data_IF_125925056653
#
_entry.id   IF_125925056653
#
_cell.length_a   1.000
_cell.length_b   1.000
_cell.length_c   1.000
_cell.angle_alpha   90.00
_cell.angle_beta   90.00
_cell.angle_gamma   90.00
#
_symmetry.space_group_name_H-M   'P 1'
#
loop_
_entity.id
_entity.type
_entity.pdbx_description
1 polymer ?
#
# COMPACT_ATOMS: atom_id res chain seq x y z
N UNK A 1 8.60 41.45 38.67
CA UNK A 1 7.94 41.44 37.20
C UNK A 1 8.62 40.41 36.58
N UNK A 2 8.04 38.85 36.36
CA UNK A 2 8.43 37.80 36.29
C UNK A 2 7.52 37.60 34.91
N UNK A 3 8.87 37.82 33.29
CA UNK A 3 8.07 37.30 32.24
C UNK A 3 8.18 35.65 32.13
N UNK A 4 7.04 34.81 32.42
CA UNK A 4 6.67 33.64 31.82
C UNK A 4 7.09 33.36 30.44
N UNK A 5 8.04 32.89 30.41
CA UNK A 5 8.13 32.03 28.71
C UNK A 5 7.34 31.11 28.73
N UNK A 6 6.40 31.20 27.57
CA UNK A 6 5.56 29.88 27.19
C UNK A 6 5.98 29.63 26.34
N UNK A 7 6.24 28.23 26.16
CA UNK A 7 6.92 27.28 25.51
C UNK A 7 5.76 26.56 24.57
N UNK A 8 5.16 26.88 23.92
CA UNK A 8 4.15 26.68 23.11
C UNK A 8 3.97 27.05 21.60
N UNK A 9 5.36 27.11 20.80
CA UNK A 9 5.07 27.10 19.28
C UNK A 9 5.83 26.10 19.21
N UNK A 10 5.27 24.96 19.50
CA UNK A 10 5.96 23.71 18.59
C UNK A 10 5.00 24.00 16.59
N UNK A 11 5.69 24.83 16.38
CA UNK A 11 5.90 25.07 14.69
C UNK A 11 5.27 23.73 13.97
N UNK A 12 3.43 23.70 13.82
CA UNK A 12 3.13 22.55 13.48
C UNK A 12 3.86 22.06 11.90
N UNK A 13 4.56 20.99 11.82
CA UNK A 13 5.26 21.15 10.51
C UNK A 13 4.39 20.43 9.57
N UNK A 14 3.43 22.09 8.64
CA UNK A 14 2.60 21.53 7.55
C UNK A 14 3.74 20.78 6.51
N UNK A 15 2.69 19.42 6.34
CA UNK A 15 3.21 18.16 5.79
C UNK A 15 2.87 18.58 3.98
N UNK A 16 3.04 18.62 2.68
CA UNK A 16 2.37 18.78 1.71
C UNK A 16 2.81 16.96 1.11
N UNK A 17 1.19 16.47 0.78
CA UNK A 17 1.29 15.61 1.13
C UNK A 17 0.70 15.21 -0.28
N UNK A 18 1.52 14.65 -1.69
CA UNK A 18 0.70 14.01 -2.74
C UNK A 18 0.32 12.51 -2.75
N UNK A 19 -0.65 12.14 -2.93
CA UNK A 19 -0.97 10.90 -2.96
C UNK A 19 -1.91 10.96 -4.44
N UNK A 20 -0.89 9.43 -4.97
CA UNK A 20 -1.31 9.41 -6.82
C UNK A 20 -1.28 7.68 -6.80
N UNK A 21 -2.50 7.45 -7.60
CA UNK A 21 -2.52 5.62 -7.87
C UNK A 21 -2.46 5.74 -9.33
N UNK A 22 -1.65 4.78 -10.06
CA UNK A 22 -1.48 4.42 -11.57
C UNK A 22 -2.10 2.75 -11.06
N UNK A 23 -3.21 2.19 -12.68
CA UNK A 23 -3.88 1.00 -12.58
C UNK A 23 -3.45 0.47 -14.04
N UNK A 24 -3.51 -0.95 -13.97
CA UNK A 24 -3.68 -1.41 -15.42
C UNK A 24 -4.20 -3.20 -15.24
N UNK A 25 -5.45 -3.39 -15.78
CA UNK A 25 -5.94 -4.55 -15.50
C UNK A 25 -5.69 -5.74 -16.17
N UNK A 26 -5.82 -6.65 -15.77
CA UNK A 26 -5.22 -7.93 -16.19
C UNK A 26 -6.20 -7.94 -17.63
N UNK A 27 -5.04 -8.47 -19.07
CA UNK A 27 -5.37 -8.55 -20.25
C UNK A 27 -6.79 -8.84 -20.52
N UNK A 28 -7.75 -8.34 -21.16
CA UNK A 28 -8.80 -8.84 -21.61
C UNK A 28 -10.23 -8.64 -20.38
N UNK A 29 -9.49 -7.91 -19.33
CA UNK A 29 -10.44 -7.60 -18.19
C UNK A 29 -11.37 -5.49 -18.34
N UNK A 30 -11.97 -5.69 -18.40
CA UNK A 30 -12.60 -3.77 -18.28
C UNK A 30 -12.77 -3.24 -17.01
N UNK A 31 -12.35 -3.96 -15.53
CA UNK A 31 -12.43 -3.60 -14.16
C UNK A 31 -11.31 -4.25 -13.72
N UNK A 32 -10.46 -3.23 -13.09
CA UNK A 32 -9.12 -4.02 -12.31
C UNK A 32 -9.68 -4.63 -11.18
N UNK A 33 -8.88 -5.88 -10.98
CA UNK A 33 -9.76 -6.18 -9.72
C UNK A 33 -9.01 -5.56 -8.18
N UNK A 34 -8.13 -4.80 -8.45
CA UNK A 34 -7.28 -4.38 -7.60
C UNK A 34 -8.03 -2.38 -6.87
N UNK A 35 -8.25 -2.24 -5.95
CA UNK A 35 -8.84 -1.06 -5.89
C UNK A 35 -8.10 0.02 -4.80
N UNK A 36 -7.57 0.84 -5.13
CA UNK A 36 -6.79 1.94 -4.43
C UNK A 36 -8.19 2.99 -3.91
N UNK A 37 -7.88 3.71 -2.45
CA UNK A 37 -8.89 4.51 -1.94
C UNK A 37 -7.34 5.00 -1.24
N UNK A 38 -8.28 6.64 -1.39
CA UNK A 38 -7.34 7.32 -0.87
C UNK A 38 -8.55 8.30 0.07
N UNK A 39 -8.66 8.89 1.65
CA UNK A 39 -9.34 9.82 1.97
C UNK A 39 -8.67 11.07 2.55
N UNK A 40 -8.72 12.65 2.63
CA UNK A 40 -7.94 13.18 3.43
C UNK A 40 -9.19 14.16 4.27
N UNK A 41 -8.69 12.92 5.62
CA UNK A 41 -10.04 13.52 6.74
C UNK A 41 -9.73 15.15 7.17
N UNK A 42 -9.90 15.82 6.66
CA UNK A 42 -9.52 17.66 6.69
C UNK A 42 -9.52 17.86 8.53
N UNK A 43 -11.07 17.22 9.05
CA UNK A 43 -11.47 17.51 10.75
C UNK A 43 -10.15 16.91 11.59
N UNK A 44 -9.11 16.14 11.09
CA UNK A 44 -8.17 15.63 11.63
C UNK A 44 -6.81 16.16 11.22
N UNK A 45 -6.81 16.76 9.94
CA UNK A 45 -5.44 16.92 9.23
C UNK A 45 -4.63 15.48 8.70
N UNK A 46 -5.83 14.41 8.60
CA UNK A 46 -4.90 13.14 8.58
C UNK A 46 -5.02 12.37 7.21
N UNK A 47 -4.44 12.29 6.62
CA UNK A 47 -4.48 11.26 4.88
C UNK A 47 -4.63 9.23 5.69
N UNK A 48 -5.59 9.07 4.70
CA UNK A 48 -5.38 7.40 4.92
C UNK A 48 -5.46 6.97 3.81
N UNK A 49 -4.50 6.10 3.46
CA UNK A 49 -4.38 5.29 1.77
C UNK A 49 -4.37 3.74 1.96
N UNK A 50 -5.54 2.99 0.95
CA UNK A 50 -5.78 1.74 0.96
C UNK A 50 -5.52 1.29 0.14
N UNK A 51 -4.45 0.47 -0.35
CA UNK A 51 -4.32 -0.39 -1.69
C UNK A 51 -5.08 -2.26 -1.24
N UNK A 52 -6.14 -2.74 -1.96
CA UNK A 52 -6.86 -4.18 -1.75
C UNK A 52 -6.30 -4.46 -3.08
N UNK A 53 -5.75 -5.74 -3.16
CA UNK A 53 -5.31 -6.75 -4.31
C UNK A 53 -6.66 -7.65 -4.14
N UNK A 54 -7.74 -7.89 -5.18
CA UNK A 54 -8.78 -8.79 -5.23
C UNK A 54 -8.29 -9.99 -5.90
N UNK A 55 -8.82 -11.12 -5.15
CA UNK A 55 -8.20 -12.48 -5.53
C UNK A 55 -9.16 -12.58 -6.98
N UNK A 56 -8.02 -13.65 -8.27
CA UNK A 56 -8.94 -13.52 -9.16
C UNK A 56 -8.53 -12.12 -10.23
N UNK A 57 -9.26 -11.71 -11.18
CA UNK A 57 -8.94 -10.76 -11.72
C UNK A 57 -11.13 -10.00 -12.07
N UNK A 58 -11.26 -9.38 -12.30
CA UNK A 58 -12.32 -8.88 -13.46
C UNK A 58 -13.26 -8.27 -12.23
N UNK A 59 -14.46 -8.17 -12.47
CA UNK A 59 -15.91 -8.04 -11.73
C UNK A 59 -15.69 -8.64 -10.45
N UNK A 60 -15.47 -9.52 -9.87
CA UNK A 60 -15.60 -10.61 -8.72
C UNK A 60 -14.59 -10.22 -8.64
N UNK A 61 -13.03 -9.95 -8.09
CA UNK A 61 -11.92 -9.45 -7.42
C UNK A 61 -12.19 -7.98 -7.29
N UNK A 62 -12.86 -6.87 -8.03
CA UNK A 62 -13.00 -5.47 -7.84
C UNK A 62 -14.22 -5.58 -6.67
N UNK A 63 -15.43 -6.41 -6.77
CA UNK A 63 -16.07 -6.09 -5.57
C UNK A 63 -15.61 -6.45 -4.22
N UNK A 64 -14.76 -7.57 -3.93
CA UNK A 64 -13.81 -7.99 -2.75
C UNK A 64 -12.81 -6.83 -2.53
N UNK A 65 -12.21 -6.42 -3.34
CA UNK A 65 -10.84 -5.18 -3.16
C UNK A 65 -11.87 -4.06 -2.85
N UNK A 66 -12.95 -3.88 -3.40
CA UNK A 66 -14.09 -2.61 -3.01
C UNK A 66 -14.40 -2.50 -1.48
N UNK A 67 -14.96 -3.97 -0.94
CA UNK A 67 -14.99 -4.08 0.39
C UNK A 67 -13.89 -4.00 1.23
N UNK A 68 -13.24 -4.62 1.14
CA UNK A 68 -11.85 -4.85 2.02
C UNK A 68 -11.29 -3.52 2.18
N UNK A 69 -11.23 -2.82 0.95
CA UNK A 69 -10.66 -1.34 1.46
C UNK A 69 -11.27 -0.24 1.46
N UNK A 70 -13.07 -0.40 1.53
CA UNK A 70 -14.06 0.67 1.83
C UNK A 70 -13.88 0.59 3.59
N UNK A 71 -13.65 -1.44 3.81
CA UNK A 71 -13.62 -1.34 5.54
C UNK A 71 -12.45 -1.30 6.13
N UNK A 72 -11.67 -1.18 5.73
CA UNK A 72 -10.39 -0.99 5.85
C UNK A 72 -10.12 0.67 6.07
N UNK A 73 -10.55 1.19 4.98
CA UNK A 73 -10.42 2.71 5.23
C UNK A 73 -11.10 3.30 6.72
N UNK A 74 -12.39 2.52 6.68
CA UNK A 74 -13.40 3.42 7.70
C UNK A 74 -12.91 3.13 9.01
N UNK A 75 -12.79 1.34 9.06
CA UNK A 75 -12.50 1.46 10.49
C UNK A 75 -10.78 1.84 10.83
N UNK A 76 -9.92 2.24 9.94
CA UNK A 76 -9.01 3.03 10.37
C UNK A 76 -9.10 4.47 11.06
N UNK A 77 -10.15 5.02 9.88
CA UNK A 77 -10.96 6.38 10.12
C UNK A 77 -11.37 6.53 11.86
N UNK A 78 -12.29 5.58 12.44
CA UNK A 78 -12.46 5.14 13.53
C UNK A 78 -11.90 5.23 14.69
N UNK A 79 -10.53 5.06 13.99
CA UNK A 79 -9.42 4.85 14.92
C UNK A 79 -9.03 3.20 15.91
N UNK A 80 -9.76 2.81 14.84
CA UNK A 80 -9.74 1.03 15.47
C UNK A 80 -8.18 0.80 15.11
N UNK A 81 -7.59 0.01 16.70
CA UNK A 81 -6.59 -0.85 16.68
C UNK A 81 -6.56 -1.76 15.33
N UNK A 82 -5.10 -1.40 14.87
CA UNK A 82 -4.79 -2.15 13.27
C UNK A 82 -4.89 -3.95 13.28
N UNK A 83 -4.97 -4.72 14.57
CA UNK A 83 -5.05 -5.96 14.39
C UNK A 83 -6.16 -6.01 14.75
N UNK A 84 -6.95 -5.33 15.17
CA UNK A 84 -8.95 -5.68 14.92
C UNK A 84 -9.22 -5.36 14.03
N UNK A 85 -8.63 -4.32 12.83
CA UNK A 85 -8.88 -3.69 11.72
C UNK A 85 -8.50 -5.27 10.49
N UNK A 86 -7.66 -5.65 10.46
CA UNK A 86 -7.50 -6.76 10.23
C UNK A 86 -8.37 -8.04 10.51
N UNK A 87 -8.93 -8.22 11.84
CA UNK A 87 -9.24 -9.81 12.31
C UNK A 87 -11.02 -9.25 11.62
N UNK A 88 -11.22 -7.76 11.64
CA UNK A 88 -13.13 -7.41 11.09
C UNK A 88 -12.89 -8.24 9.74
N UNK A 89 -11.83 -7.25 9.25
CA UNK A 89 -12.24 -7.51 7.66
C UNK A 89 -11.76 -9.06 7.21
N UNK A 90 -10.72 -9.64 7.96
CA UNK A 90 -10.81 -11.11 7.41
C UNK A 90 -11.63 -11.87 7.74
N UNK A 91 -12.16 -11.56 8.83
CA UNK A 91 -13.63 -12.55 9.24
C UNK A 91 -15.12 -12.08 8.66
N UNK A 92 -14.84 -11.14 8.06
CA UNK A 92 -16.09 -10.95 7.69
C UNK A 92 -16.09 -10.89 5.85
N UNK A 93 -14.77 -11.40 5.03
CA UNK A 93 -15.16 -11.70 3.91
C UNK A 93 -15.17 -12.48 3.72
N UNK A 94 -16.14 -13.10 2.18
CA UNK A 94 -16.12 -14.83 2.44
C UNK A 94 -14.55 -15.52 2.01
N UNK A 95 -14.67 -16.86 2.21
CA UNK A 95 -13.97 -18.16 2.10
C UNK A 95 -13.68 -18.43 0.83
N UNK A 96 -12.48 -18.78 0.10
CA UNK A 96 -12.66 -19.41 -1.14
C UNK A 96 -12.80 -20.66 -0.34
N UNK A 97 -13.89 -21.59 -1.01
CA UNK A 97 -14.04 -22.89 -0.41
C UNK A 97 -13.08 -23.68 -1.35
N UNK A 98 -12.10 -23.30 -2.19
CA UNK A 98 -11.72 -23.91 -3.27
C UNK A 98 -10.12 -24.20 -1.93
N UNK A 99 -9.74 -23.05 -2.11
CA UNK A 99 -8.24 -22.46 -1.56
C UNK A 99 -8.45 -22.39 -0.39
N UNK A 100 -9.46 -21.83 0.13
CA UNK A 100 -9.78 -21.72 2.38
C UNK A 100 -8.93 -21.07 2.60
N UNK A 101 -8.40 -19.70 1.65
CA UNK A 101 -8.23 -18.56 2.10
C UNK A 101 -8.84 -17.34 1.66
N UNK A 102 -8.69 -16.51 3.11
CA UNK A 102 -9.26 -15.16 2.77
C UNK A 102 -8.95 -14.25 1.73
N UNK A 103 -10.26 -13.56 1.10
CA UNK A 103 -10.37 -12.79 0.14
C UNK A 103 -9.30 -11.11 0.05
N UNK A 104 -8.92 -11.25 0.76
CA UNK A 104 -8.34 -9.96 1.38
C UNK A 104 -7.07 -10.17 1.59
N UNK A 105 -6.54 -9.13 0.24
CA UNK A 105 -5.41 -8.65 0.72
C UNK A 105 -5.32 -7.12 0.96
N UNK A 106 -3.97 -6.18 1.70
CA UNK A 106 -4.48 -5.08 1.89
C UNK A 106 -3.54 -4.35 2.25
N UNK A 107 -3.00 -2.93 1.70
CA UNK A 107 -1.84 -2.31 2.13
C UNK A 107 -2.54 -0.91 3.02
N UNK A 108 -2.70 -0.86 4.45
CA UNK A 108 -3.02 0.47 4.51
C UNK A 108 -1.78 1.50 4.90
N UNK A 109 -2.27 2.98 5.04
CA UNK A 109 -1.09 3.74 4.98
C UNK A 109 -2.07 4.69 5.85
N UNK A 110 -1.25 5.17 7.18
CA UNK A 110 -2.62 6.35 7.84
C UNK A 110 -1.38 7.51 8.75
N UNK A 111 -1.47 8.51 8.01
CA UNK A 111 -0.55 9.70 7.93
C UNK A 111 -1.32 10.90 8.86
N UNK A 112 -0.94 11.09 10.53
CA UNK A 112 -1.63 11.26 11.22
C UNK A 112 -0.91 12.68 11.12
N UNK A 113 -1.61 13.42 12.12
CA UNK A 113 -1.40 15.30 11.95
C UNK A 113 -0.22 15.47 12.87
N UNK A 114 0.20 14.54 13.31
CA UNK A 114 1.74 14.68 13.74
C UNK A 114 2.90 14.56 13.17
N UNK A 115 2.63 13.75 11.48
CA UNK A 115 3.32 13.78 10.85
C UNK A 115 3.81 12.00 10.97
N UNK A 116 3.38 11.00 11.89
CA UNK A 116 3.52 10.00 12.47
C UNK A 116 2.89 9.11 11.28
N UNK A 117 3.26 8.05 10.74
CA UNK A 117 2.63 7.03 9.58
C UNK A 117 2.70 5.87 10.27
N UNK A 118 1.55 5.35 10.29
CA UNK A 118 1.67 3.91 10.32
C UNK A 118 0.94 3.11 9.03
N UNK A 119 1.68 1.58 8.95
CA UNK A 119 0.98 1.03 7.99
C UNK A 119 0.92 -0.13 8.58
N UNK A 120 0.08 -0.81 7.78
CA UNK A 120 -0.44 -2.15 8.10
C UNK A 120 -0.86 -2.60 6.51
N UNK A 121 0.14 -4.21 6.66
CA UNK A 121 0.08 -4.93 5.43
C UNK A 121 -0.79 -6.63 6.04
N UNK A 122 -1.51 -6.89 4.82
CA UNK A 122 -1.60 -8.26 4.45
C UNK A 122 -1.59 -8.83 3.19
N UNK A 123 -0.84 -9.80 2.87
CA UNK A 123 -0.21 -10.43 1.72
C UNK A 123 -0.21 -9.73 0.85
N UNK A 124 -0.14 -8.42 0.54
CA UNK A 124 0.26 -7.38 -0.74
C UNK A 124 2.26 -7.63 -0.09
N UNK A 125 2.83 -7.19 -1.59
CA UNK A 125 4.08 -7.29 -1.28
C UNK A 125 4.30 -5.97 -0.39
N UNK A 126 5.11 -6.43 0.51
CA UNK A 126 5.71 -5.39 0.96
C UNK A 126 6.49 -4.01 0.65
N UNK A 127 5.21 -2.74 1.24
CA UNK A 127 5.64 -1.47 0.24
C UNK A 127 7.23 -0.78 0.60
N UNK A 128 7.84 -0.04 -0.27
CA UNK A 128 8.34 0.14 -0.98
C UNK A 128 8.62 1.68 0.13
N UNK A 129 9.59 2.08 1.13
CA UNK A 129 9.92 3.25 1.49
C UNK A 129 11.18 3.62 1.16
N UNK A 130 11.63 5.09 0.85
CA UNK A 130 12.34 5.66 0.65
C UNK A 130 12.66 7.15 1.45
N UNK A 131 13.95 7.22 2.03
CA UNK A 131 14.15 8.70 2.53
C UNK A 131 15.04 9.10 1.47
N UNK A 132 14.73 10.44 1.09
CA UNK A 132 14.91 10.71 -0.45
C UNK A 132 14.97 9.74 -1.17
N UNK A 133 16.70 9.08 -2.10
CA UNK A 133 16.59 8.14 -2.97
C UNK A 133 17.69 6.84 -2.43
N UNK A 134 16.91 6.42 -1.12
CA UNK A 134 17.62 5.45 -0.50
C UNK A 134 16.51 4.80 0.22
N UNK A 135 17.03 3.39 0.39
CA UNK A 135 16.17 2.86 0.80
C UNK A 135 15.81 2.70 2.12
N UNK A 136 14.96 2.78 2.84
CA UNK A 136 14.58 2.62 4.65
C UNK A 136 13.44 1.51 4.92
N UNK A 137 14.17 0.47 6.09
CA UNK A 137 12.96 0.07 6.78
C UNK A 137 12.92 0.48 8.04
N UNK A 138 11.69 0.46 8.11
CA UNK A 138 11.06 1.23 9.43
C UNK A 138 10.85 0.35 10.77
N UNK A 139 11.36 -0.61 10.85
CA UNK A 139 11.53 -1.49 11.66
C UNK A 139 10.19 -2.25 11.87
N UNK A 140 9.80 -3.22 11.12
CA UNK A 140 9.16 -3.72 10.59
C UNK A 140 8.33 -5.03 12.03
N UNK A 141 7.01 -4.79 12.19
CA UNK A 141 6.92 -5.96 13.52
C UNK A 141 5.31 -7.05 13.03
N UNK A 142 5.95 -8.30 12.76
CA UNK A 142 4.58 -9.34 13.20
C UNK A 142 3.65 -9.42 13.83
N UNK A 143 2.61 -9.15 13.25
CA UNK A 143 1.46 -9.55 14.15
C UNK A 143 1.08 -11.34 14.21
N UNK A 144 0.71 -12.13 14.62
CA UNK A 144 0.29 -13.09 14.37
C UNK A 144 -1.31 -13.27 14.70
N UNK A 145 -1.92 -13.55 13.79
CA UNK A 145 -3.46 -13.88 14.29
C UNK A 145 -3.32 -15.06 15.13
N UNK A 146 -4.38 -15.21 16.67
CA UNK A 146 -4.05 -16.37 17.63
C UNK A 146 -5.81 -16.81 17.01
N UNK A 147 -6.89 -16.22 17.07
CA UNK A 147 -8.20 -16.60 17.24
C UNK A 147 -8.58 -16.99 15.53
N UNK A 148 -9.83 -17.86 15.53
CA UNK A 148 -10.77 -17.96 15.03
C UNK A 148 -10.06 -18.74 13.77
N UNK A 149 -10.95 -18.58 12.40
CA UNK A 149 -10.93 -19.15 11.12
C UNK A 149 -9.31 -18.66 10.45
N UNK A 150 -9.00 -17.51 11.31
CA UNK A 150 -7.67 -16.79 10.74
C UNK A 150 -6.34 -17.06 11.60
N UNK A 151 -5.96 -17.47 12.56
CA UNK A 151 -5.63 -18.09 13.28
C UNK A 151 -4.21 -18.65 12.61
N UNK A 152 -3.22 -17.93 12.76
CA UNK A 152 -1.62 -18.70 12.04
C UNK A 152 -1.09 -17.53 11.08
N UNK A 153 -2.45 -16.59 10.30
CA UNK A 153 -1.96 -15.57 9.67
C UNK A 153 -1.04 -14.86 10.25
N UNK A 154 -0.42 -13.69 9.27
CA UNK A 154 0.94 -13.26 9.81
C UNK A 154 0.51 -11.30 9.24
N UNK A 155 0.09 -10.60 9.98
CA UNK A 155 0.28 -9.29 9.35
C UNK A 155 1.68 -8.58 9.99
N UNK A 156 2.15 -7.21 9.05
CA UNK A 156 3.23 -6.80 8.76
C UNK A 156 2.63 -5.19 9.68
N UNK A 157 3.41 -5.00 10.24
CA UNK A 157 3.18 -3.31 10.77
C UNK A 157 4.23 -2.57 11.46
N UNK A 158 4.63 -0.80 10.70
CA UNK A 158 5.24 -0.70 11.12
C UNK A 158 4.61 1.29 11.49
N UNK A 159 5.66 1.96 12.16
CA UNK A 159 5.32 3.06 12.73
C UNK A 159 6.59 3.97 12.31
N UNK A 160 6.94 5.15 11.90
CA UNK A 160 7.64 5.74 11.54
C UNK A 160 7.47 7.31 11.23
N UNK A 161 8.72 8.24 11.53
CA UNK A 161 8.57 9.82 11.53
C UNK A 161 8.83 10.15 9.99
N UNK A 162 8.29 9.96 8.84
CA UNK A 162 8.82 10.56 7.21
C UNK A 162 9.36 11.89 7.56
N UNK A 163 10.70 12.35 6.52
CA UNK A 163 11.36 13.81 6.59
C UNK A 163 10.17 14.20 5.29
N UNK A 164 11.00 15.18 4.45
CA UNK A 164 10.53 16.05 3.36
C UNK A 164 10.60 15.13 2.26
N UNK A 165 10.41 15.01 1.10
CA UNK A 165 11.03 14.04 0.02
C UNK A 165 10.98 12.57 0.19
N UNK A 166 10.23 12.25 1.76
CA UNK A 166 10.67 10.31 1.40
C UNK A 166 9.06 10.08 0.89
N UNK A 167 9.40 8.86 0.51
CA UNK A 167 8.10 8.05 -0.62
C UNK A 167 7.63 6.56 0.14
N UNK A 168 6.74 6.62 0.07
CA UNK A 168 5.77 5.46 0.80
C UNK A 168 5.29 4.41 -0.89
N UNK A 169 5.35 3.64 -1.23
CA UNK A 169 5.23 2.94 -2.69
C UNK A 169 4.67 1.64 -2.51
N UNK A 170 3.06 1.31 -2.33
CA UNK A 170 2.36 0.32 -2.30
C UNK A 170 2.74 -0.28 -3.63
N UNK A 171 2.28 -1.84 -3.48
CA UNK A 171 2.50 -2.73 -4.91
C UNK A 171 0.93 -3.34 -4.96
N UNK A 172 0.85 -3.46 -5.52
CA UNK A 172 0.07 -5.42 -6.01
C UNK A 172 1.17 -6.19 -6.54
N UNK A 173 0.65 -7.36 -6.33
CA UNK A 173 1.83 -8.29 -6.58
C UNK A 173 1.41 -8.59 -8.15
N UNK A 174 0.72 -8.23 -8.70
CA UNK A 174 0.69 -8.21 -10.57
C UNK A 174 1.98 -7.43 -10.67
N UNK A 175 2.42 -5.90 -9.69
CA UNK A 175 3.82 -5.18 -10.18
C UNK A 175 5.08 -6.22 -9.67
N UNK A 176 4.61 -7.11 -8.71
CA UNK A 176 6.11 -7.87 -8.13
C UNK A 176 6.39 -9.33 -9.19
N UNK A 177 5.07 -10.15 -9.57
CA UNK A 177 5.09 -10.67 -10.69
C UNK A 177 5.04 -10.46 -11.80
N UNK A 178 4.99 -9.11 -12.61
CA UNK A 178 4.94 -9.01 -14.19
C UNK A 178 6.92 -9.74 -14.69
N UNK A 179 6.14 -10.14 -15.84
CA UNK A 179 7.32 -10.74 -16.47
C UNK A 179 7.44 -12.80 -15.90
N UNK A 180 7.00 -12.73 -15.19
CA UNK A 180 6.84 -13.96 -14.30
C UNK A 180 7.16 -15.47 -15.64
N UNK A 181 7.67 -16.31 -15.56
CA UNK A 181 8.01 -17.54 -16.32
C UNK A 181 8.89 -17.34 -17.47
N UNK A 182 9.19 -16.06 -17.65
CA UNK A 182 10.15 -15.16 -18.75
C UNK A 182 11.39 -15.77 -18.05
N UNK A 183 12.41 -15.43 -19.57
CA UNK A 183 13.88 -15.76 -19.23
C UNK A 183 14.56 -15.22 -18.83
N UNK A 184 13.85 -13.78 -18.80
CA UNK A 184 14.81 -12.69 -17.56
C UNK A 184 13.69 -12.51 -16.66
N UNK A 185 12.99 -12.94 -16.18
CA UNK A 185 11.93 -12.58 -15.02
C UNK A 185 11.39 -13.98 -14.69
N UNK A 186 12.46 -15.31 -13.82
CA UNK A 186 11.73 -16.65 -14.07
C UNK A 186 10.65 -16.86 -13.03
N UNK A 187 11.33 -15.71 -11.36
CA UNK A 187 10.10 -15.71 -10.93
C UNK A 187 9.10 -13.88 -10.67
N UNK A 188 9.52 -13.58 -11.99
CA UNK A 188 8.74 -12.20 -11.72
C UNK A 188 9.59 -11.11 -11.96
N UNK A 189 9.19 -9.45 -11.94
CA UNK A 189 10.19 -8.48 -11.91
C UNK A 189 10.42 -8.58 -10.19
N UNK A 190 9.86 -9.05 -8.93
CA UNK A 190 10.03 -8.97 -7.73
C UNK A 190 10.00 -7.55 -6.86
N UNK A 191 9.97 -7.42 -5.83
CA UNK A 191 9.50 -6.43 -4.86
C UNK A 191 11.25 -5.54 -4.95
N UNK A 192 12.37 -6.08 -5.10
CA UNK A 192 13.65 -5.91 -4.78
C UNK A 192 14.37 -5.22 -5.80
N UNK A 193 13.75 -5.70 -7.10
CA UNK A 193 14.06 -4.97 -8.43
C UNK A 193 12.93 -3.79 -8.78
N UNK A 194 11.85 -4.00 -8.18
CA UNK A 194 10.69 -2.73 -8.43
C UNK A 194 11.93 -1.24 -7.59
N UNK A 195 11.75 -1.75 -6.25
CA UNK A 195 13.01 -1.02 -5.13
C UNK A 195 14.04 -0.36 -6.43
N UNK A 196 14.84 -0.78 -6.49
CA UNK A 196 16.24 -0.26 -7.21
C UNK A 196 15.73 0.25 -8.27
N UNK A 197 14.96 0.10 -9.44
CA UNK A 197 13.92 0.89 -10.18
C UNK A 197 13.19 2.30 -9.70
N UNK A 198 12.64 2.02 -9.14
CA UNK A 198 12.46 3.09 -7.95
C UNK A 198 13.45 4.28 -7.28
N UNK A 199 14.61 3.68 -6.93
CA UNK A 199 15.60 4.15 -6.49
C UNK A 199 16.42 5.23 -7.69
N UNK A 200 16.62 4.36 -8.67
CA UNK A 200 16.81 5.06 -9.85
C UNK A 200 16.50 5.88 -10.61
N UNK A 201 15.34 6.10 -10.42
CA UNK A 201 13.91 7.07 -11.66
C UNK A 201 14.10 8.46 -10.11
N UNK A 202 14.03 7.87 -8.73
CA UNK A 202 14.16 9.19 -7.71
C UNK A 202 15.67 10.01 -7.77
N UNK A 203 16.61 9.39 -7.79
CA UNK A 203 17.89 9.66 -8.45
C UNK A 203 18.12 10.90 -9.41
N UNK A 204 17.51 10.10 -10.69
CA UNK A 204 17.50 10.90 -11.48
C UNK A 204 16.77 12.00 -11.89
N UNK A 205 15.42 12.05 -11.00
CA UNK A 205 14.69 13.19 -10.86
C UNK A 205 13.82 13.63 -9.16
N UNK A 206 14.59 14.10 -8.41
CA UNK A 206 14.35 13.81 -7.00
C UNK A 206 13.11 15.11 -7.14
N UNK A 207 12.26 16.05 -7.62
CA UNK A 207 10.84 16.56 -7.84
C UNK A 207 10.15 15.32 -8.45
N UNK A 208 10.68 13.98 -9.03
CA UNK A 208 9.01 13.44 -9.80
C UNK A 208 8.05 13.14 -8.68
N UNK A 209 7.16 13.20 -9.60
CA UNK A 209 5.71 13.42 -8.39
C UNK A 209 5.66 11.86 -8.39
N UNK A 210 4.50 11.82 -7.78
CA UNK A 210 3.62 10.55 -6.81
C UNK A 210 3.09 9.89 -8.14
N UNK A 211 2.02 10.64 -9.32
CA UNK A 211 1.60 9.99 -10.20
C UNK A 211 2.88 9.83 -11.43
N UNK A 212 3.91 10.58 -11.52
CA UNK A 212 4.77 10.45 -12.57
C UNK A 212 5.78 9.25 -11.90
N UNK A 213 5.66 8.72 -10.84
CA UNK A 213 6.44 7.59 -10.25
C UNK A 213 6.21 6.36 -10.49
N UNK A 214 4.68 6.52 -9.93
CA UNK A 214 3.45 5.17 -10.32
C UNK A 214 3.81 4.97 -11.65
N UNK A 215 3.25 5.81 -12.28
CA UNK A 215 3.14 5.40 -14.03
C UNK A 215 4.32 5.13 -14.69
N UNK A 216 5.33 5.19 -14.13
CA UNK A 216 6.86 5.01 -14.68
C UNK A 216 6.46 3.42 -14.15
N UNK A 217 6.53 2.88 -12.86
CA UNK A 217 6.80 1.93 -12.57
C UNK A 217 5.70 0.44 -12.91
N UNK A 218 4.26 0.74 -13.08
CA UNK A 218 2.80 0.72 -13.58
C UNK A 218 3.82 -0.36 -15.29
N UNK A 219 3.47 1.18 -16.10
CA UNK A 219 4.42 0.76 -17.23
C UNK A 219 5.51 -0.28 -17.55
N UNK A 220 6.57 -0.20 -17.09
CA UNK A 220 7.34 -1.27 -16.75
C UNK A 220 6.99 -2.48 -16.37
N UNK A 221 6.19 -2.53 -15.48
CA UNK A 221 5.38 -3.90 -14.76
C UNK A 221 4.67 -4.36 -16.47
N UNK A 222 3.67 -3.81 -17.03
CA UNK A 222 3.31 -3.65 -18.13
C UNK A 222 3.69 -4.38 -19.07
N UNK A 223 5.59 -3.75 -19.33
CA UNK A 223 6.22 -3.88 -20.46
C UNK A 223 6.67 -5.35 -20.35
N UNK A 224 6.99 -5.70 -19.21
CA UNK A 224 7.67 -6.87 -19.05
C UNK A 224 6.68 -7.96 -18.70
N UNK A 225 4.95 -8.08 -19.11
CA UNK A 225 4.16 -8.69 -19.27
C UNK A 225 3.71 -8.62 -21.07
N UNK A 226 4.90 -8.01 -21.59
CA UNK A 226 4.97 -7.94 -23.24
C UNK A 226 3.32 -7.10 -23.15
N UNK A 227 3.29 -6.37 -22.47
CA UNK A 227 1.77 -5.51 -22.82
C UNK A 227 0.42 -5.96 -22.76
N UNK A 228 0.93 -7.40 -22.42
CA UNK A 228 -0.38 -8.21 -22.09
C UNK A 228 -0.77 -8.60 -20.33
N UNK A 229 -1.37 -7.43 -19.32
CA UNK A 229 -0.79 -8.12 -17.89
C UNK A 229 -1.28 -9.27 -17.39
N UNK A 230 -0.78 -10.32 -16.78
CA UNK A 230 -1.19 -11.64 -16.67
C UNK A 230 -2.07 -10.94 -15.19
N UNK A 231 -1.86 -10.56 -14.50
CA UNK A 231 -2.80 -9.78 -13.41
C UNK A 231 -2.87 -8.10 -13.20
N UNK A 232 -3.65 -7.73 -12.34
CA UNK A 232 -4.26 -6.44 -12.58
C UNK A 232 -2.86 -5.84 -11.55
N UNK A 233 -2.18 -4.79 -11.91
CA UNK A 233 -1.24 -4.04 -11.65
C UNK A 233 -1.08 -2.49 -11.47
N UNK A 234 -1.16 -3.21 -10.25
CA UNK A 234 -1.36 -1.27 -9.30
C UNK A 234 -0.30 -0.95 -8.22
N UNK A 235 -0.20 0.54 -8.44
CA UNK A 235 1.12 1.36 -8.11
C UNK A 235 0.28 2.53 -7.49
#
# INVERSE_FOLDING_TARGET
>A
MNRENNPSAALEKQFFIEVNSQQRNHHGERICGDVFLSENVREENRIITVLSDGMGHGVKANILATLTSTMALNFTKEHKEPDRIAEIIMNTLPVCSERKISYATFSIVDIESDGRVNILEYDNPRCIILKGSQPFEPGWKDVVLDTGRNAGKRLHKCTFYPAKEDRIILLSDGVAQSGMGSAAWPLGWERDNVLQYAMSLVAGESSISAGSLAAKIVNMAYKYDNYEAKDDISC
#
